data_IF_385135013601
#
_entry.id   IF_385135013601
#
_cell.length_a   1.000
_cell.length_b   1.000
_cell.length_c   1.000
_cell.angle_alpha   90.00
_cell.angle_beta   90.00
_cell.angle_gamma   90.00
#
_symmetry.space_group_name_H-M   'P 1'
#
loop_
_entity.id
_entity.type
_entity.pdbx_description
1 polymer ?
#
# COMPACT_ATOMS: atom_id res chain seq x y z
N UNK A 1 8.16 -3.31 -2.05
CA UNK A 1 8.32 -2.00 -2.87
C UNK A 1 9.42 -0.76 -3.10
N UNK A 2 9.57 0.09 -3.59
CA UNK A 2 10.67 0.73 -3.63
C UNK A 2 10.48 1.96 -3.62
N UNK A 3 9.25 2.79 -3.85
CA UNK A 3 9.10 4.21 -3.71
C UNK A 3 7.53 3.54 -2.98
N UNK A 4 7.29 4.18 -1.87
CA UNK A 4 5.74 3.74 -1.22
C UNK A 4 5.51 5.11 -1.57
N UNK A 5 3.64 4.65 -2.27
CA UNK A 5 3.21 5.59 -3.00
C UNK A 5 1.51 6.02 -2.65
N UNK A 6 0.91 7.06 -1.62
CA UNK A 6 -0.75 7.05 -1.73
C UNK A 6 -0.75 8.15 -2.49
N UNK A 7 -2.58 8.19 -2.87
CA UNK A 7 -2.91 9.12 -3.38
C UNK A 7 -3.77 10.21 -1.98
N UNK A 8 -3.34 11.58 -2.17
CA UNK A 8 -3.71 12.70 -1.38
C UNK A 8 -5.31 12.66 -0.79
N UNK A 9 -6.69 11.44 -1.67
CA UNK A 9 -7.69 11.48 -1.54
C UNK A 9 -7.46 10.33 -0.54
N UNK A 10 -6.40 9.36 -0.11
CA UNK A 10 -6.78 7.63 0.03
C UNK A 10 -6.95 7.71 1.29
N UNK A 11 -7.89 7.14 1.70
CA UNK A 11 -7.75 7.04 3.42
C UNK A 11 -7.97 5.78 3.83
N UNK A 12 -6.61 4.89 2.99
CA UNK A 12 -5.89 3.60 4.11
C UNK A 12 -4.40 4.04 3.74
N UNK A 13 -4.29 3.05 4.75
CA UNK A 13 -3.01 3.06 5.10
C UNK A 13 -1.58 2.31 4.08
N UNK A 14 -2.27 0.76 3.68
CA UNK A 14 -1.58 0.70 2.57
C UNK A 14 -1.10 1.16 1.14
N UNK A 15 0.28 1.61 1.31
CA UNK A 15 1.01 1.92 0.15
C UNK A 15 0.89 1.15 -1.27
N UNK A 16 1.32 1.65 -2.43
CA UNK A 16 1.84 0.99 -3.77
C UNK A 16 2.77 1.55 -4.06
N UNK A 17 3.61 0.48 -5.03
CA UNK A 17 4.82 1.44 -5.95
C UNK A 17 4.91 2.10 -6.82
N UNK A 18 5.15 3.26 -6.74
CA UNK A 18 5.04 4.60 -7.33
C UNK A 18 5.52 4.30 -8.97
N UNK A 19 6.74 3.71 -8.99
CA UNK A 19 7.11 3.33 -10.30
C UNK A 19 6.61 2.40 -11.37
N UNK A 20 5.97 1.37 -10.21
CA UNK A 20 4.75 -0.08 -10.59
C UNK A 20 3.66 0.66 -11.17
N UNK A 21 3.04 2.03 -10.56
CA UNK A 21 1.62 2.60 -11.00
C UNK A 21 1.68 3.05 -11.77
N UNK A 22 2.95 4.17 -12.28
CA UNK A 22 3.39 4.85 -13.22
C UNK A 22 3.42 4.05 -14.94
N UNK A 23 4.74 3.07 -14.82
CA UNK A 23 5.07 2.07 -15.84
C UNK A 23 3.51 1.37 -15.99
N UNK A 24 2.69 0.64 -15.27
CA UNK A 24 1.36 0.25 -15.43
C UNK A 24 0.50 0.70 -16.06
N UNK A 25 0.28 2.08 -16.10
CA UNK A 25 -0.70 3.41 -16.42
C UNK A 25 -0.41 3.66 -17.95
N UNK A 26 0.83 4.04 -18.03
CA UNK A 26 1.61 4.55 -19.19
C UNK A 26 1.86 3.02 -20.36
N UNK A 27 1.73 1.94 -19.87
CA UNK A 27 1.97 0.68 -20.80
C UNK A 27 0.44 0.52 -21.46
N UNK A 28 -0.72 0.70 -21.07
CA UNK A 28 -1.82 0.68 -21.47
C UNK A 28 -2.30 1.49 -22.26
N UNK A 29 -2.97 1.24 -23.31
CA UNK A 29 -3.62 2.25 -24.70
C UNK A 29 -5.44 3.09 -23.69
N UNK A 30 -5.65 2.64 -22.60
CA UNK A 30 -6.82 3.32 -21.86
C UNK A 30 -6.07 3.52 -20.11
N UNK A 31 -5.38 4.35 -19.91
CA UNK A 31 -4.46 4.25 -18.84
C UNK A 31 -6.33 4.27 -17.65
N UNK A 32 -6.35 3.77 -16.77
CA UNK A 32 -7.40 3.95 -16.25
C UNK A 32 -6.92 4.70 -14.36
N UNK A 33 -6.27 5.91 -14.25
CA UNK A 33 -5.83 6.60 -13.59
C UNK A 33 -6.47 6.85 -12.11
N UNK A 34 -6.16 5.19 -11.46
CA UNK A 34 -7.07 5.08 -9.92
C UNK A 34 -6.26 4.36 -9.18
N UNK A 35 -6.25 4.49 -8.09
CA UNK A 35 -5.47 3.73 -6.47
C UNK A 35 -5.97 2.56 -7.01
N UNK A 36 -4.28 1.35 -7.02
CA UNK A 36 -4.83 -0.32 -7.34
C UNK A 36 -5.38 -0.31 -5.59
N UNK A 37 -4.99 0.53 -4.42
CA UNK A 37 -5.82 -0.38 -3.35
C UNK A 37 -7.35 0.16 -3.13
N UNK A 38 -7.53 1.61 -3.30
CA UNK A 38 -9.28 1.46 -3.40
C UNK A 38 -9.93 2.23 -4.51
N UNK A 39 -9.57 2.01 -5.73
CA UNK A 39 -10.40 2.92 -7.10
C UNK A 39 -10.77 3.72 -7.04
N UNK A 40 -10.42 5.27 -6.12
CA UNK A 40 -10.29 6.93 -6.20
C UNK A 40 -9.43 7.16 -7.37
N UNK A 41 -9.99 7.70 -8.23
CA UNK A 41 -9.28 8.73 -8.78
C UNK A 41 -8.34 8.94 -8.16
N UNK A 42 -7.26 9.07 -9.59
CA UNK A 42 -5.27 9.13 -8.34
C UNK A 42 -4.81 9.61 -10.02
N UNK A 43 -4.88 10.50 -10.51
CA UNK A 43 -4.15 11.19 -11.52
C UNK A 43 -2.46 11.39 -10.93
N UNK A 44 -1.66 11.62 -11.54
CA UNK A 44 0.13 12.04 -11.25
C UNK A 44 -0.10 12.72 -10.34
N UNK A 45 -0.38 14.27 -10.83
CA UNK A 45 -0.64 15.30 -9.71
C UNK A 45 -1.17 15.41 -8.15
N UNK A 46 -2.03 13.87 -8.10
CA UNK A 46 -2.03 13.67 -6.66
C UNK A 46 -1.30 12.64 -5.97
N UNK A 47 -0.43 11.81 -6.71
CA UNK A 47 0.69 11.16 -5.83
C UNK A 47 1.53 11.59 -5.89
N UNK A 48 1.55 11.10 -3.66
CA UNK A 48 2.87 11.75 -2.84
C UNK A 48 3.17 9.86 -2.27
N UNK A 49 4.50 10.57 -2.39
CA UNK A 49 5.62 9.33 -1.71
C UNK A 49 5.14 9.42 -0.19
N UNK A 50 5.04 8.17 0.17
CA UNK A 50 4.65 8.37 1.83
C UNK A 50 5.85 8.21 2.48
N UNK A 51 6.74 9.14 3.27
CA UNK A 51 7.45 9.47 3.96
C UNK A 51 7.94 8.06 5.19
N UNK A 52 6.63 7.88 5.74
CA UNK A 52 6.79 6.79 7.09
C UNK A 52 7.24 5.60 6.56
N UNK A 53 5.75 5.58 5.37
CA UNK A 53 6.39 4.08 4.91
C UNK A 53 7.64 3.52 4.28
N UNK A 54 8.35 4.61 3.25
CA UNK A 54 9.85 4.88 2.88
C UNK A 54 10.77 4.57 4.05
N UNK A 55 10.71 5.42 5.38
CA UNK A 55 11.48 5.07 6.57
C UNK A 55 11.67 3.44 7.29
N UNK A 56 9.99 2.74 7.26
CA UNK A 56 10.15 1.62 7.75
C UNK A 56 10.66 0.64 6.72
N UNK A 57 11.08 1.06 5.30
CA UNK A 57 10.97 0.11 4.24
C UNK A 57 12.85 -0.06 4.55
N UNK A 58 13.11 1.16 4.85
CA UNK A 58 14.91 1.13 5.00
C UNK A 58 15.50 0.29 6.69
N UNK A 59 14.50 0.69 7.41
CA UNK A 59 14.72 -0.62 8.77
C UNK A 59 14.49 -1.16 9.05
N UNK A 60 13.74 -2.23 7.80
CA UNK A 60 12.69 -3.32 8.17
C UNK A 60 13.17 -4.83 7.71
N UNK A 61 13.67 -5.92 8.03
CA UNK A 61 14.11 -7.05 7.42
C UNK A 61 13.65 -7.17 6.32
N UNK A 62 14.85 -7.72 5.77
CA UNK A 62 15.28 -8.06 3.97
C UNK A 62 14.05 -9.43 3.72
N UNK A 63 13.72 -9.82 3.99
CA UNK A 63 12.65 -10.84 3.85
C UNK A 63 11.18 -11.15 4.96
N UNK A 64 10.98 -9.60 5.43
CA UNK A 64 9.98 -9.55 6.42
C UNK A 64 8.37 -8.95 5.25
N UNK A 65 7.10 -9.41 4.63
CA UNK A 65 6.24 -9.26 4.30
C UNK A 65 5.06 -8.43 5.08
N UNK A 66 5.31 -8.66 5.98
CA UNK A 66 4.40 -7.53 7.17
C UNK A 66 5.22 -7.11 8.34
N UNK A 67 4.68 -5.67 8.79
CA UNK A 67 5.23 -4.81 9.90
C UNK A 67 4.04 -4.67 10.60
N UNK A 68 3.95 -4.52 11.88
CA UNK A 68 2.94 -4.35 12.79
C UNK A 68 2.87 -2.67 13.50
N UNK A 69 2.08 -2.28 13.10
CA UNK A 69 1.65 -0.44 13.60
C UNK A 69 1.31 -0.75 14.89
N UNK A 70 1.64 0.17 15.64
CA UNK A 70 0.72 0.67 16.77
C UNK A 70 0.14 2.03 16.44
N UNK A 71 -0.52 1.84 17.72
CA UNK A 71 -1.63 3.95 17.30
C UNK A 71 -0.89 4.84 17.72
N UNK A 72 0.52 4.31 18.54
CA UNK A 72 1.24 5.50 19.06
C UNK A 72 2.39 5.62 17.74
N UNK A 73 1.85 5.24 16.66
CA UNK A 73 3.17 5.22 15.40
C UNK A 73 4.31 4.96 15.98
N UNK A 74 4.95 4.10 16.62
CA UNK A 74 5.58 2.87 16.82
C UNK A 74 5.30 1.78 15.30
N UNK A 75 6.29 1.03 15.09
CA UNK A 75 5.94 -0.57 14.42
C UNK A 75 6.97 -1.45 14.43
N UNK A 76 6.84 -2.97 14.83
CA UNK A 76 7.81 -4.13 14.51
C UNK A 76 7.92 -4.47 13.43
N UNK A 77 8.95 -5.39 13.48
CA UNK A 77 9.07 -6.44 12.37
C UNK A 77 7.90 -7.88 13.31
N UNK A 78 7.03 -8.16 11.72
CA UNK A 78 6.43 -9.97 12.06
C UNK A 78 7.25 -11.11 11.99
N UNK A 79 7.09 -11.51 12.75
CA UNK A 79 8.63 -12.72 13.05
C UNK A 79 7.39 -13.67 12.27
N UNK A 80 8.07 -14.45 11.47
CA UNK A 80 8.21 -15.60 10.49
C UNK A 80 7.57 -16.88 11.76
N UNK A 81 5.71 -17.13 11.76
CA UNK A 81 5.76 -18.32 11.99
C UNK A 81 4.61 -17.62 12.97
N UNK A 82 4.42 -17.24 13.48
CA UNK A 82 3.19 -16.77 14.88
C UNK A 82 2.10 -16.44 13.82
N UNK A 83 1.09 -17.26 13.88
CA UNK A 83 -0.36 -16.86 13.82
C UNK A 83 -0.96 -16.49 14.87
N UNK A 84 -0.80 -15.01 15.10
CA UNK A 84 -1.20 -13.81 15.69
C UNK A 84 -2.42 -13.17 14.85
N UNK A 85 -3.47 -14.15 15.10
CA UNK A 85 -4.70 -13.46 14.80
C UNK A 85 -4.91 -11.82 15.11
N UNK A 86 -4.57 -11.22 15.97
CA UNK A 86 -4.37 -9.60 15.95
C UNK A 86 -4.07 -9.40 14.68
N UNK A 87 -2.87 -9.57 14.19
CA UNK A 87 -2.85 -8.98 13.10
C UNK A 87 -3.83 -9.25 11.58
N UNK A 88 -4.39 -8.04 11.06
CA UNK A 88 -4.85 -7.72 10.54
C UNK A 88 -4.32 -8.41 9.05
N UNK A 89 -4.49 -9.56 8.27
CA UNK A 89 -3.96 -10.16 7.18
C UNK A 89 -4.44 -9.23 5.86
N UNK A 90 -3.74 -9.69 4.53
CA UNK A 90 -4.21 -8.72 3.70
C UNK A 90 -5.59 -9.34 2.91
N UNK A 91 -6.00 -10.46 3.71
CA UNK A 91 -7.31 -11.07 3.28
C UNK A 91 -8.37 -10.43 4.12
N UNK A 92 -8.03 -9.58 5.28
CA UNK A 92 -8.82 -9.09 6.21
C UNK A 92 -9.36 -7.54 6.16
N UNK A 93 -8.25 -7.33 5.29
CA UNK A 93 -8.09 -5.58 4.61
C UNK A 93 -9.61 -5.59 4.05
N UNK A 94 -10.60 -4.61 4.22
CA UNK A 94 -12.11 -4.97 3.46
C UNK A 94 -11.70 -5.12 2.49
N UNK A 95 -12.13 -5.88 1.36
CA UNK A 95 -11.93 -6.49 0.28
C UNK A 95 -13.03 -5.67 -0.90
N UNK A 96 -12.73 -4.94 -1.67
CA UNK A 96 -13.76 -4.20 -3.04
C UNK A 96 -14.39 -4.97 -2.88
N UNK A 97 -16.02 -4.62 -3.37
CA UNK A 97 -17.09 -4.78 -3.38
C UNK A 97 -17.11 -5.39 -5.00
N UNK A 98 -16.94 -6.56 -5.32
CA UNK A 98 -17.08 -6.55 -6.95
C UNK A 98 -17.91 -5.71 -7.59
N UNK A 99 -17.80 -4.70 -8.75
CA UNK A 99 -18.36 -3.89 -9.42
C UNK A 99 -19.26 -5.23 -10.52
N UNK A 100 -20.95 -5.33 -10.24
CA UNK A 100 -21.84 -5.77 -10.44
C UNK A 100 -21.89 -5.20 -12.62
N UNK A 101 -21.64 -5.90 -13.54
CA UNK A 101 -21.86 -5.24 -15.05
C UNK A 101 -23.08 -5.02 -15.12
#
# INVERSE_FOLDING_TARGET
MKVPCRGVHCRHVQCFDAYAYLAANESTLKPFWCCPVCDLALPVEDMRVDLFTLDVLGEAEEHSDHVRFFADGQWENVAAGKDDHSVIVIEDSPVKPVRKA
#
